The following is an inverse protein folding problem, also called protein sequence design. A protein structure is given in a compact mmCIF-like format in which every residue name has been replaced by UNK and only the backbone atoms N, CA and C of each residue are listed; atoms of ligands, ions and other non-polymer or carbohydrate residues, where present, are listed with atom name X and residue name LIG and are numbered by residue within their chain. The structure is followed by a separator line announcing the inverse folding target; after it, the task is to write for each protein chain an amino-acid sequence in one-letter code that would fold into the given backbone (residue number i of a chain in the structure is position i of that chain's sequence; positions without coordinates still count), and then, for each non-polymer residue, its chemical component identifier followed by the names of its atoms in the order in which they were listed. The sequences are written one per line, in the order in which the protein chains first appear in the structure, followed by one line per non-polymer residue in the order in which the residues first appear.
data_IF_414816372069
#
_entry.id   IF_414816372069
#
_cell.length_a   1.000
_cell.length_b   1.000
_cell.length_c   1.000
_cell.angle_alpha   90.00
_cell.angle_beta   90.00
_cell.angle_gamma   90.00
#
_symmetry.space_group_name_H-M   'P 1'
#
loop_
_entity.id
_entity.type
_entity.pdbx_description
1 polymer ?
#
# COMPACT_ATOMS: atom_id res chain seq x y z
N UNK A 1 -2.15 -11.18 -3.88
CA UNK A 1 -1.49 -10.63 -2.30
C UNK A 1 -1.43 -9.00 -2.69
N UNK A 2 -2.37 -8.93 -1.49
CA UNK A 2 -2.33 -7.24 -1.16
C UNK A 2 -0.59 -6.19 -0.92
N UNK A 3 0.12 -7.34 -0.19
CA UNK A 3 1.22 -6.83 0.02
C UNK A 3 1.96 -6.99 -1.22
N UNK A 4 1.78 -7.78 -1.83
CA UNK A 4 3.10 -7.63 -3.40
C UNK A 4 1.91 -6.77 -4.00
N UNK A 5 0.54 -6.55 -4.52
CA UNK A 5 0.28 -5.61 -4.90
C UNK A 5 0.72 -4.17 -5.11
N UNK A 6 0.71 -3.80 -3.55
CA UNK A 6 1.07 -2.45 -3.12
C UNK A 6 2.33 -2.29 -3.57
N UNK A 7 3.74 -3.10 -2.84
CA UNK A 7 4.66 -3.30 -3.66
C UNK A 7 4.78 -2.58 -5.09
N UNK A 8 3.80 -3.56 -5.88
CA UNK A 8 4.08 -3.43 -7.38
C UNK A 8 3.59 -2.34 -7.92
N UNK A 9 2.42 -1.29 -7.26
CA UNK A 9 2.41 -0.21 -7.60
C UNK A 9 2.66 0.95 -7.49
N UNK A 10 3.80 0.56 -6.32
CA UNK A 10 4.41 1.49 -5.15
C UNK A 10 5.98 1.77 -6.16
N UNK A 11 6.30 0.48 -6.91
CA UNK A 11 7.48 0.51 -7.74
C UNK A 11 7.52 1.48 -9.12
N UNK A 12 6.16 0.93 -9.52
CA UNK A 12 5.44 1.47 -10.60
C UNK A 12 5.72 3.28 -10.94
N UNK A 13 5.27 3.67 -9.34
CA UNK A 13 5.61 5.33 -9.07
C UNK A 13 6.59 5.66 -8.54
N UNK A 14 7.89 4.71 -8.40
CA UNK A 14 8.88 5.16 -8.30
C UNK A 14 9.43 5.47 -6.76
N UNK A 15 8.04 5.26 -5.89
CA UNK A 15 8.10 5.33 -4.67
C UNK A 15 8.95 4.52 -3.50
N UNK A 16 9.51 4.94 -2.58
CA UNK A 16 10.38 4.31 -2.03
C UNK A 16 9.06 3.53 -0.20
N UNK A 17 9.21 3.23 0.41
CA UNK A 17 8.35 2.77 1.21
C UNK A 17 8.30 3.99 2.20
N UNK A 18 8.77 4.66 2.89
CA UNK A 18 9.09 5.86 3.19
C UNK A 18 8.03 6.78 2.72
N UNK A 19 8.58 7.19 0.88
CA UNK A 19 7.93 8.55 0.66
C UNK A 19 6.16 7.68 0.59
N UNK A 20 5.67 6.39 0.30
CA UNK A 20 4.64 5.72 -0.10
C UNK A 20 3.63 5.96 1.37
N UNK A 21 4.45 5.79 2.95
CA UNK A 21 4.23 6.30 3.74
C UNK A 21 3.71 7.42 4.23
N UNK A 22 4.54 8.47 3.66
CA UNK A 22 4.35 10.09 3.93
C UNK A 22 2.78 10.46 3.39
N UNK A 23 2.69 9.93 2.25
CA UNK A 23 2.06 10.21 1.39
C UNK A 23 0.32 9.43 1.23
N UNK A 24 0.61 8.52 2.42
CA UNK A 24 -0.56 7.89 2.66
C UNK A 24 -1.37 8.23 3.45
N UNK A 25 0.02 8.97 4.90
CA UNK A 25 -0.07 9.15 6.10
C UNK A 25 -0.47 7.94 7.33
N UNK A 26 0.63 7.04 6.74
CA UNK A 26 0.42 5.81 7.66
C UNK A 26 2.31 5.71 7.62
N UNK A 27 2.42 4.60 9.30
CA UNK A 27 3.51 4.98 9.41
C UNK A 27 4.62 3.96 8.66
N UNK A 28 5.81 4.00 8.86
CA UNK A 28 6.51 3.49 7.77
C UNK A 28 6.23 1.99 8.35
N UNK A 29 6.33 1.58 9.42
CA UNK A 29 6.53 0.56 10.25
C UNK A 29 5.38 -0.28 9.35
N UNK A 30 3.84 0.36 9.69
CA UNK A 30 2.89 -0.56 8.68
C UNK A 30 3.07 -0.63 7.50
N UNK A 31 3.55 -0.01 6.67
CA UNK A 31 3.91 0.07 5.23
C UNK A 31 4.87 -1.44 4.93
N UNK A 32 5.92 -1.26 5.73
CA UNK A 32 6.82 -2.60 5.51
C UNK A 32 6.36 -3.99 5.97
N UNK A 33 5.20 -4.03 7.19
CA UNK A 33 4.57 -4.70 7.52
C UNK A 33 3.50 -5.83 6.80
N UNK A 34 2.83 -4.65 5.97
CA UNK A 34 1.89 -4.89 4.99
C UNK A 34 2.23 -5.45 3.81
N UNK A 35 3.81 -4.66 3.13
CA UNK A 35 4.14 -5.64 1.58
C UNK A 35 4.90 -6.74 2.29
N UNK A 36 5.38 -7.02 3.70
CA UNK A 36 5.93 -8.28 3.49
C UNK A 36 4.62 -9.47 4.00
N UNK A 37 3.47 -8.88 4.91
CA UNK A 37 2.33 -10.05 5.03
C UNK A 37 2.65 -10.36 6.45
N UNK A 38 3.55 -9.52 6.96
CA UNK A 38 2.84 -9.39 8.20
C UNK A 38 1.60 -9.17 9.03
N UNK A 39 1.23 -7.78 8.52
CA UNK A 39 0.05 -7.74 8.55
C UNK A 39 -0.36 -8.49 7.06
N UNK A 40 -1.34 -9.13 7.49
CA UNK A 40 -2.51 -9.19 5.88
C UNK A 40 -3.64 -9.12 5.72
N UNK A 41 -4.32 -8.54 7.05
CA UNK A 41 -5.90 -7.47 7.03
C UNK A 41 -5.36 -6.43 7.45
N UNK A 42 -5.14 -5.43 6.57
CA UNK A 42 -4.96 -4.12 7.17
C UNK A 42 -6.29 -3.84 6.95
N UNK A 43 -6.87 -2.67 7.78
CA UNK A 43 -7.86 -1.81 7.91
C UNK A 43 -8.56 -1.12 6.62
N UNK A 44 -10.02 -1.45 6.77
CA UNK A 44 -10.37 -0.61 5.73
C UNK A 44 -9.82 0.98 5.07
N UNK A 45 -9.34 1.63 6.28
CA UNK A 45 -8.96 2.79 6.23
C UNK A 45 -7.35 2.99 5.63
N UNK A 46 -6.50 2.05 6.24
CA UNK A 46 -5.27 1.97 5.86
C UNK A 46 -5.78 1.70 4.23
N UNK A 47 -6.47 0.81 3.73
CA UNK A 47 -6.43 0.17 2.30
C UNK A 47 -6.07 1.47 1.26
N UNK A 48 -7.51 1.96 1.60
CA UNK A 48 -8.44 3.11 0.98
C UNK A 48 -6.91 4.46 0.94
N UNK A 49 -6.25 4.79 2.38
CA UNK A 49 -4.88 5.91 2.09
C UNK A 49 -4.24 5.44 1.12
N UNK A 50 -3.69 4.32 1.49
CA UNK A 50 -2.44 3.69 0.48
C UNK A 50 -3.41 3.55 -1.21
N UNK A 51 -4.14 3.32 -1.38
CA UNK A 51 -4.85 3.15 -3.05
C UNK A 51 -5.19 5.02 -2.85
N UNK A 52 -5.34 5.66 -2.71
CA UNK A 52 -5.44 6.99 -2.64
C UNK A 52 -3.73 7.75 -2.96
N UNK A 53 -3.11 6.93 -2.79
CA UNK A 53 -1.09 7.54 -2.60
C UNK A 53 -1.00 7.10 -3.73
N UNK A 54 -1.53 5.75 -3.88
CA UNK A 54 -1.06 5.53 -5.33
C UNK A 54 -1.81 5.51 -6.24
N UNK A 55 -2.57 6.41 -6.17
CA UNK A 55 -3.93 6.77 -7.48
C UNK A 55 -4.58 5.62 -8.04
N UNK A 56 -4.77 4.53 -7.30
CA UNK A 56 -5.70 2.93 -7.78
C UNK A 56 -6.78 3.39 -6.55
N UNK A 57 -7.48 2.54 -7.52
CA UNK A 57 -9.05 2.62 -6.58
C UNK A 57 -8.63 1.15 -5.73
N UNK A 58 -9.46 1.13 -4.59
CA UNK A 58 -9.57 -0.25 -3.88
C UNK A 58 -9.53 -1.16 -4.35
N UNK A 59 -10.32 -1.72 -5.26
CA UNK A 59 -10.57 -2.69 -5.88
C UNK A 59 -9.71 -3.11 -7.07
N UNK A 60 -8.58 -2.11 -7.13
CA UNK A 60 -7.34 -2.35 -8.55
C UNK A 60 -6.17 -2.79 -7.21
N UNK A 61 -6.41 -2.38 -6.46
CA UNK A 61 -5.12 -2.49 -5.35
C UNK A 61 -5.09 -4.04 -5.07
N UNK A 62 -6.47 -4.61 -4.56
CA UNK A 62 -6.96 -5.88 -3.87
C UNK A 62 -6.83 -6.61 -4.98
N UNK A 63 -6.96 -6.42 -6.02
CA UNK A 63 -7.41 -7.71 -7.64
C UNK A 63 -5.65 -7.83 -7.74
N UNK A 64 -5.07 -6.56 -7.95
CA UNK A 64 -4.20 -6.65 -8.37
C UNK A 64 -3.57 -6.18 -9.75
N UNK A 65 -4.47 -5.68 -10.52
CA UNK A 65 -4.95 -5.42 -12.06
C UNK A 65 -4.47 -4.36 -12.50
#
# INVERSE_FOLDING_TARGET
MLGKNIKKFRLRKKLTQDKLARLADIPYTSITKIETGVIKKPSVQAVAKIAKALGVSIDVLIEGG
#
